data_IF_375957626772
#
_entry.id   IF_375957626772
#
_cell.length_a   1.000
_cell.length_b   1.000
_cell.length_c   1.000
_cell.angle_alpha   90.00
_cell.angle_beta   90.00
_cell.angle_gamma   90.00
#
_symmetry.space_group_name_H-M   'P 1'
#
loop_
_entity.id
_entity.type
_entity.pdbx_description
1 polymer ?
#
# COMPACT_ATOMS: atom_id res chain seq x y z
N UNK A 1 17.45 10.57 7.76
CA UNK A 1 16.34 11.79 7.70
C UNK A 1 14.95 11.65 7.18
N UNK A 2 14.35 11.47 8.23
CA UNK A 2 12.54 10.63 7.65
C UNK A 2 12.81 11.40 6.50
N UNK A 3 11.76 10.38 5.39
CA UNK A 3 11.50 10.37 3.99
C UNK A 3 9.85 10.42 4.17
N UNK A 4 9.24 11.49 4.01
CA UNK A 4 7.90 12.10 4.38
C UNK A 4 7.14 11.71 2.86
N UNK A 5 8.11 11.73 1.54
CA UNK A 5 7.61 11.66 0.47
C UNK A 5 6.40 10.17 -0.32
N UNK A 6 5.62 10.68 -0.89
CA UNK A 6 4.31 9.39 -1.02
C UNK A 6 5.08 8.27 -0.69
N UNK A 7 5.53 7.86 -1.61
CA UNK A 7 6.29 6.42 -1.61
C UNK A 7 5.91 6.13 -0.06
N UNK A 8 6.57 6.69 0.55
CA UNK A 8 7.06 6.34 2.09
C UNK A 8 6.16 6.31 2.70
N UNK A 9 5.23 6.99 2.54
CA UNK A 9 3.79 7.72 3.21
C UNK A 9 2.87 5.94 2.92
N UNK A 10 2.70 5.47 1.87
CA UNK A 10 2.12 4.91 1.21
C UNK A 10 2.43 3.08 1.46
N UNK A 11 3.85 3.84 1.77
CA UNK A 11 4.61 2.15 1.95
C UNK A 11 4.17 1.88 3.61
N UNK A 12 4.22 2.75 4.54
CA UNK A 12 4.00 2.56 5.89
C UNK A 12 2.45 2.28 6.07
N UNK A 13 1.66 3.02 5.39
CA UNK A 13 0.26 3.13 5.44
C UNK A 13 -0.81 1.41 5.26
N UNK A 14 0.08 1.36 3.69
CA UNK A 14 0.27 0.04 3.07
C UNK A 14 0.07 -1.16 4.37
N UNK A 15 1.17 -1.14 4.88
CA UNK A 15 1.88 -2.04 5.89
C UNK A 15 1.04 -1.90 6.91
N UNK A 16 0.26 -1.13 7.43
CA UNK A 16 -0.22 -0.55 8.96
C UNK A 16 -1.60 -1.45 8.38
N UNK A 17 -2.24 -0.81 6.94
CA UNK A 17 -3.49 -1.72 7.21
C UNK A 17 -3.54 -3.07 6.82
N UNK A 18 -2.81 -3.36 6.33
CA UNK A 18 -2.78 -4.96 5.71
C UNK A 18 -2.53 -5.74 6.98
N UNK A 19 -1.69 -5.48 8.31
CA UNK A 19 -1.22 -6.05 9.43
C UNK A 19 -2.94 -5.82 10.13
N UNK A 20 -3.33 -4.33 10.27
CA UNK A 20 -4.70 -4.40 11.43
C UNK A 20 -6.07 -5.47 10.05
N UNK A 21 -6.05 -5.98 8.90
CA UNK A 21 -6.95 -6.89 8.58
C UNK A 21 -6.17 -8.28 8.99
N UNK A 22 -5.15 -8.71 9.38
CA UNK A 22 -4.33 -9.99 9.64
C UNK A 22 -4.32 -10.53 8.19
N UNK A 23 -3.90 -9.78 7.44
CA UNK A 23 -3.55 -10.53 6.03
C UNK A 23 -2.10 -11.00 6.03
N UNK A 24 -1.77 -11.73 5.12
CA UNK A 24 -0.42 -11.68 4.94
C UNK A 24 -0.05 -10.79 3.46
N UNK A 25 1.24 -11.08 3.08
CA UNK A 25 0.97 -9.85 1.59
C UNK A 25 0.80 -10.16 0.45
N UNK A 26 0.68 -12.38 0.76
CA UNK A 26 0.16 -12.87 -0.42
C UNK A 26 -1.52 -12.39 -0.83
N UNK A 27 -2.13 -12.68 0.81
CA UNK A 27 -3.72 -12.41 0.59
C UNK A 27 -3.96 -10.80 0.42
N UNK A 28 -3.27 -9.71 0.90
CA UNK A 28 -3.29 -8.61 0.77
C UNK A 28 -3.31 -8.53 -0.92
N UNK A 29 -1.79 -8.93 -1.70
CA UNK A 29 -1.96 -8.67 -3.31
C UNK A 29 -3.13 -9.38 -3.59
N UNK A 30 -3.82 -10.47 -3.57
CA UNK A 30 -4.78 -10.85 -3.84
C UNK A 30 -6.03 -10.03 -3.64
N UNK A 31 -6.20 -9.70 -2.38
CA UNK A 31 -7.59 -8.91 -2.69
C UNK A 31 -7.00 -7.48 -3.70
N UNK A 32 -5.73 -7.26 -4.12
CA UNK A 32 -5.57 -5.51 -4.62
C UNK A 32 -5.57 -6.26 -6.06
N UNK A 33 -5.70 -7.24 -6.69
CA UNK A 33 -5.26 -7.73 -8.03
C UNK A 33 -3.71 -7.53 -8.29
N UNK A 34 -2.73 -7.56 -6.89
CA UNK A 34 -1.61 -7.31 -7.74
C UNK A 34 -0.73 -8.66 -7.44
N UNK A 35 0.48 -9.00 -7.61
CA UNK A 35 1.26 -9.68 -7.36
C UNK A 35 2.09 -9.67 -5.78
N UNK A 36 1.89 -10.65 -5.16
CA UNK A 36 2.68 -10.30 -3.98
C UNK A 36 4.36 -9.96 -3.75
N UNK A 37 4.74 -9.85 -4.85
CA UNK A 37 6.17 -9.11 -5.19
C UNK A 37 6.37 -7.80 -4.97
N UNK A 38 5.13 -7.35 -5.71
CA UNK A 38 4.92 -6.03 -5.63
C UNK A 38 4.56 -5.97 -4.41
N UNK A 39 3.61 -6.19 -3.74
CA UNK A 39 3.27 -5.85 -2.95
C UNK A 39 4.55 -5.57 -1.77
N UNK A 40 5.59 -6.78 -1.42
CA UNK A 40 6.59 -6.68 -0.77
C UNK A 40 7.11 -5.02 -1.05
N UNK A 41 7.84 -4.80 -2.42
CA UNK A 41 8.36 -4.15 -3.11
C UNK A 41 7.59 -2.31 -2.66
N UNK A 42 6.47 -2.23 -2.36
CA UNK A 42 5.53 -1.35 -2.29
C UNK A 42 6.19 -0.89 -0.53
N UNK A 43 5.99 -2.08 0.12
CA UNK A 43 6.04 -1.89 1.81
C UNK A 43 7.17 -1.58 2.05
N UNK A 44 8.62 -1.57 1.13
CA UNK A 44 9.87 -1.09 1.28
C UNK A 44 9.63 -0.25 0.75
N UNK A 45 9.02 0.57 0.25
CA UNK A 45 9.32 2.39 -0.62
C UNK A 45 10.43 2.09 -1.84
N UNK A 46 10.49 0.68 -2.35
CA UNK A 46 11.08 0.70 -3.42
C UNK A 46 10.64 0.79 -5.06
N UNK A 47 8.87 1.23 -4.97
CA UNK A 47 8.34 0.93 -5.81
C UNK A 47 7.71 2.57 -6.30
N UNK A 48 7.63 3.31 -7.22
CA UNK A 48 6.71 4.37 -7.47
C UNK A 48 5.09 3.42 -8.22
N UNK A 49 4.52 4.07 -7.32
CA UNK A 49 2.60 3.57 -7.33
C UNK A 49 2.55 4.52 -8.33
N UNK A 50 1.73 3.73 -9.60
CA UNK A 50 0.91 4.10 -10.24
C UNK A 50 -0.01 4.86 -9.54
N UNK A 51 -1.53 5.80 -10.39
CA UNK A 51 -2.26 5.75 -9.87
C UNK A 51 -3.50 4.98 -10.30
N UNK A 52 -3.14 3.92 -10.73
CA UNK A 52 -4.35 2.99 -11.14
C UNK A 52 -3.72 2.07 -10.01
N UNK A 53 -2.80 1.67 -9.75
CA UNK A 53 -2.15 1.21 -8.46
C UNK A 53 -2.91 1.53 -7.17
N UNK A 54 -2.71 2.39 -7.10
CA UNK A 54 -3.01 3.03 -5.76
C UNK A 54 -4.95 3.43 -5.52
N UNK A 55 -5.30 3.08 -6.63
CA UNK A 55 -7.01 3.09 -6.48
C UNK A 55 -7.42 1.55 -6.10
N UNK A 56 -6.33 0.81 -6.68
CA UNK A 56 -6.42 -1.02 -6.40
C UNK A 56 -6.27 -0.94 -4.95
N UNK A 57 -5.49 -0.52 -4.37
CA UNK A 57 -5.35 -1.15 -2.79
C UNK A 57 -5.77 -0.26 -2.21
N UNK A 58 -6.69 0.88 -2.39
CA UNK A 58 -7.70 1.60 -1.71
C UNK A 58 -8.65 1.20 -1.92
N UNK A 59 -9.62 0.54 -3.17
CA UNK A 59 -10.65 -0.38 -3.27
C UNK A 59 -10.37 -1.88 -2.18
N UNK A 60 -9.54 -1.72 -1.96
CA UNK A 60 -9.41 -3.47 -1.37
C UNK A 60 -9.43 -3.16 -0.24
N UNK A 61 -9.00 -1.71 0.40
CA UNK A 61 -9.02 -1.63 1.81
C UNK A 61 -10.43 -0.75 1.98
N UNK A 62 -10.82 -0.42 1.41
CA UNK A 62 -12.36 -0.12 1.18
C UNK A 62 -12.29 2.04 2.13
N UNK A 63 -10.76 2.36 1.65
CA UNK A 63 -10.54 3.56 1.64
C UNK A 63 -10.52 4.26 0.39
N UNK A 64 -10.41 6.08 0.51
CA UNK A 64 -9.65 6.76 -0.70
C UNK A 64 -8.31 6.68 -1.01
N UNK A 65 -7.93 7.23 -2.17
CA UNK A 65 -6.64 6.89 -2.69
C UNK A 65 -6.09 7.80 -1.62
N UNK A 66 -6.42 9.35 -1.32
CA UNK A 66 -6.15 10.36 -0.06
C UNK A 66 -5.78 9.66 0.95
N UNK A 67 -6.23 8.76 1.45
CA UNK A 67 -6.60 8.29 2.71
C UNK A 67 -4.75 7.51 2.83
N UNK A 68 -4.98 6.65 1.70
CA UNK A 68 -2.94 5.98 1.19
C UNK A 68 -2.32 6.77 1.33
N UNK A 69 -2.31 8.29 1.00
CA UNK A 69 -1.53 9.49 0.58
C UNK A 69 -1.24 9.93 2.16
N UNK A 70 -1.86 10.18 3.16
CA UNK A 70 -2.28 10.58 4.16
C UNK A 70 -1.10 10.49 5.11
N UNK A 71 0.01 10.86 5.65
CA UNK A 71 0.86 10.86 6.50
C UNK A 71 0.04 10.68 8.09
N UNK A 72 0.38 9.44 8.89
CA UNK A 72 -0.78 9.40 9.86
C UNK A 72 0.48 9.45 11.37
#
# INVERSE_FOLDING_TARGET
>A
MPRNDSSSIVATNLRRLRLQRKWSQEECAEKCGLHRTYIGAIERGERNITLTTLDRIATAFGISAVDLLTER
#
